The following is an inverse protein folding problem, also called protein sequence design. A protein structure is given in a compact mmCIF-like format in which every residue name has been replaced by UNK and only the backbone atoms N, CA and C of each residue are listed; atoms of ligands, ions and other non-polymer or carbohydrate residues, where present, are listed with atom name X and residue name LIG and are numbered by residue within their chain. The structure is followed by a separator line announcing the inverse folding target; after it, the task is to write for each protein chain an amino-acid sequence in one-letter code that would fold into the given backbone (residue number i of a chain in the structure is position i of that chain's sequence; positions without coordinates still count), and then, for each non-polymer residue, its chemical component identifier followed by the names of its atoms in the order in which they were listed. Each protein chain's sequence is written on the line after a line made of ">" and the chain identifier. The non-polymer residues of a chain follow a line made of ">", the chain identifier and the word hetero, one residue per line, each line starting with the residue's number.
data_IF_570425161469
#
_entry.id   IF_570425161469
#
_cell.length_a   1.000
_cell.length_b   1.000
_cell.length_c   1.000
_cell.angle_alpha   90.00
_cell.angle_beta   90.00
_cell.angle_gamma   90.00
#
_symmetry.space_group_name_H-M   'P 1'
#
loop_
_entity.id
_entity.type
_entity.pdbx_description
1 polymer ?
#
# COMPACT_ATOMS: atom_id res chain seq x y z
N UNK A 1 7.54 -11.75 -2.26
CA UNK A 1 6.76 -12.23 -3.69
C UNK A 1 6.39 -10.80 -4.46
N UNK A 2 6.61 -11.45 -5.39
CA UNK A 2 6.83 -10.82 -6.56
C UNK A 2 5.69 -11.22 -7.83
N UNK A 3 5.41 -10.21 -8.66
CA UNK A 3 3.85 -10.36 -9.33
C UNK A 3 4.08 -9.26 -10.63
N UNK A 4 3.99 -9.79 -11.63
CA UNK A 4 3.63 -8.86 -13.05
C UNK A 4 2.60 -7.09 -12.61
N UNK A 5 3.12 -6.33 -12.64
CA UNK A 5 2.88 -5.13 -12.36
C UNK A 5 1.04 -5.04 -12.62
N UNK A 6 0.18 -4.77 -12.16
CA UNK A 6 -0.91 -4.65 -12.50
C UNK A 6 -1.29 -3.11 -12.58
N UNK A 7 -1.61 -2.97 -14.26
CA UNK A 7 -1.38 -1.47 -14.79
C UNK A 7 -3.41 -0.94 -14.89
N UNK A 8 -3.83 -1.88 -14.01
CA UNK A 8 -5.40 -1.37 -14.20
C UNK A 8 -6.22 -0.97 -12.53
N UNK A 9 -6.32 -0.13 -12.37
CA UNK A 9 -6.94 0.58 -10.95
C UNK A 9 -7.77 -0.48 -10.32
N UNK A 10 -8.59 -1.03 -11.37
CA UNK A 10 -9.60 -1.82 -10.81
C UNK A 10 -10.07 -3.58 -10.65
N UNK A 11 -8.37 -3.62 -10.77
CA UNK A 11 -7.42 -5.33 -10.67
C UNK A 11 -7.75 -5.57 -9.11
N UNK A 12 -7.93 -7.06 -8.77
CA UNK A 12 -8.23 -7.60 -7.92
C UNK A 12 -6.53 -7.85 -6.58
N UNK A 13 -6.66 -6.85 -6.16
CA UNK A 13 -5.31 -6.25 -5.39
C UNK A 13 -4.66 -7.78 -4.61
N UNK A 14 -5.11 -8.64 -3.78
CA UNK A 14 -5.59 -9.48 -3.22
C UNK A 14 -4.71 -10.91 -3.39
N UNK A 15 -5.82 -10.81 -4.86
CA UNK A 15 -5.02 -12.09 -6.08
C UNK A 15 -3.75 -11.66 -6.56
N UNK A 16 -3.58 -10.36 -6.76
CA UNK A 16 -2.44 -10.40 -8.10
C UNK A 16 -1.26 -11.22 -8.34
N UNK A 17 -1.07 -11.57 -6.34
CA UNK A 17 0.53 -12.51 -6.07
C UNK A 17 0.37 -13.54 -6.66
N UNK A 18 -1.05 -13.77 -6.70
CA UNK A 18 -1.24 -15.45 -7.50
C UNK A 18 -1.48 -15.36 -8.88
N UNK A 19 -2.08 -14.52 -9.02
CA UNK A 19 -2.76 -14.39 -10.89
C UNK A 19 -1.21 -13.88 -11.97
N UNK A 20 -0.17 -13.28 -11.16
CA UNK A 20 0.69 -12.53 -12.08
C UNK A 20 1.89 -12.74 -11.90
N UNK A 21 2.11 -14.00 -11.60
CA UNK A 21 3.53 -14.75 -11.10
C UNK A 21 4.78 -14.36 -12.42
N UNK A 22 5.57 -13.61 -12.05
CA UNK A 22 6.46 -13.30 -13.27
C UNK A 22 7.79 -14.61 -13.53
N UNK A 23 7.35 -15.57 -12.76
CA UNK A 23 8.62 -16.70 -13.31
C UNK A 23 9.89 -16.31 -12.95
N UNK A 24 10.33 -15.11 -12.49
CA UNK A 24 11.60 -14.62 -12.07
C UNK A 24 11.92 -15.37 -10.70
N UNK A 25 13.04 -15.17 -10.14
CA UNK A 25 14.11 -15.39 -8.72
C UNK A 25 13.68 -14.30 -8.13
N UNK A 26 13.78 -13.82 -6.84
CA UNK A 26 13.68 -12.25 -6.24
C UNK A 26 15.10 -11.51 -6.65
N UNK A 27 15.53 -11.83 -6.81
CA UNK A 27 17.37 -11.07 -7.78
C UNK A 27 17.09 -10.82 -9.05
N UNK A 28 16.67 -11.85 -9.76
CA UNK A 28 16.20 -11.74 -11.33
C UNK A 28 15.13 -10.50 -11.17
N UNK A 29 14.59 -10.52 -10.56
CA UNK A 29 13.22 -9.67 -10.79
C UNK A 29 13.80 -8.00 -9.96
N UNK A 30 14.33 -8.09 -8.81
CA UNK A 30 15.02 -6.71 -8.29
C UNK A 30 16.37 -6.47 -9.91
N UNK A 31 16.86 -6.53 -10.30
CA UNK A 31 17.73 -6.42 -11.38
C UNK A 31 17.42 -5.74 -12.36
N UNK A 32 16.05 -6.68 -12.90
CA UNK A 32 15.40 -6.20 -14.43
C UNK A 32 13.99 -5.29 -14.04
N UNK A 33 13.96 -5.48 -12.22
CA UNK A 33 12.68 -4.12 -12.28
C UNK A 33 12.27 -2.95 -12.90
N UNK A 34 12.93 -1.90 -13.44
CA UNK A 34 13.30 -1.06 -14.26
C UNK A 34 12.39 -1.34 -15.64
N UNK A 35 12.56 -3.22 -16.46
CA UNK A 35 11.96 -3.34 -17.72
C UNK A 35 11.15 -4.46 -17.56
N UNK A 36 10.72 -4.68 -16.31
CA UNK A 36 9.92 -6.22 -15.99
C UNK A 36 8.57 -6.03 -15.87
N UNK A 37 8.69 -5.44 -15.05
CA UNK A 37 6.62 -4.70 -15.10
C UNK A 37 6.31 -5.07 -13.78
N UNK A 38 7.17 -5.02 -12.87
CA UNK A 38 7.14 -6.58 -11.81
C UNK A 38 6.83 -5.34 -10.58
N UNK A 39 6.01 -6.48 -9.72
CA UNK A 39 6.03 -5.65 -8.29
C UNK A 39 6.72 -6.13 -6.83
N UNK A 40 7.73 -5.96 -5.87
CA UNK A 40 8.16 -7.25 -5.04
C UNK A 40 7.48 -6.36 -3.62
N UNK A 41 6.79 -7.46 -2.76
CA UNK A 41 6.49 -6.89 -1.59
C UNK A 41 7.34 -8.09 -0.84
N UNK A 42 8.00 -7.61 0.07
CA UNK A 42 8.57 -7.85 1.29
C UNK A 42 8.03 -7.82 2.56
N UNK A 43 7.52 -8.74 3.18
CA UNK A 43 6.73 -9.00 4.43
C UNK A 43 7.97 -9.44 5.35
N UNK A 44 7.74 -8.34 6.56
CA UNK A 44 8.41 -8.75 7.67
C UNK A 44 10.10 -8.03 7.77
N UNK A 45 10.29 -7.30 7.22
CA UNK A 45 12.00 -6.90 6.99
C UNK A 45 12.56 -6.83 8.37
N UNK A 46 11.81 -6.09 9.52
CA UNK A 46 12.21 -6.00 10.98
C UNK A 46 12.27 -7.34 11.45
N UNK A 47 12.19 -8.23 11.02
CA UNK A 47 12.66 -9.50 11.35
C UNK A 47 14.34 -9.57 11.62
N UNK A 48 14.54 -9.05 10.04
CA UNK A 48 16.48 -8.63 9.86
C UNK A 48 16.89 -7.74 10.55
N UNK A 49 18.38 -7.81 11.37
CA UNK A 49 19.48 -6.97 11.71
C UNK A 49 19.00 -5.64 11.22
N UNK A 50 19.84 -5.67 10.09
CA UNK A 50 19.59 -4.34 9.05
C UNK A 50 18.18 -3.28 9.17
N UNK A 51 17.39 -4.32 9.44
CA UNK A 51 15.75 -3.10 9.77
C UNK A 51 14.91 -3.34 11.21
N UNK A 52 15.65 -3.91 12.13
CA UNK A 52 15.04 -3.72 13.46
C UNK A 52 15.55 -2.34 14.44
N UNK A 53 16.64 -1.51 13.69
CA UNK A 53 16.72 -0.04 14.07
C UNK A 53 15.79 0.81 13.35
N UNK A 54 15.41 0.52 12.37
CA UNK A 54 15.01 1.74 11.19
C UNK A 54 13.63 1.50 11.73
N UNK A 55 12.99 -0.03 12.08
CA UNK A 55 11.76 -0.02 12.48
C UNK A 55 11.23 0.17 14.03
N UNK A 56 12.18 0.08 15.05
CA UNK A 56 12.23 0.72 16.41
C UNK A 56 11.68 2.30 16.04
N UNK A 57 12.70 3.00 15.04
CA UNK A 57 12.88 4.61 15.41
C UNK A 57 11.18 5.35 14.72
N UNK A 58 10.86 4.60 13.54
CA UNK A 58 9.66 4.65 13.11
C UNK A 58 8.35 4.33 13.97
N UNK A 59 8.06 3.29 14.66
CA UNK A 59 7.18 3.18 16.00
C UNK A 59 7.25 3.89 16.77
N UNK A 60 8.45 4.62 17.35
CA UNK A 60 8.77 5.98 18.70
C UNK A 60 8.33 6.99 17.77
N UNK A 61 8.27 7.38 16.57
CA UNK A 61 7.63 8.52 15.85
C UNK A 61 6.54 8.75 15.69
N UNK A 62 5.82 7.36 15.50
CA UNK A 62 4.22 7.17 15.19
C UNK A 62 3.75 7.53 16.35
N UNK A 63 3.99 6.51 17.41
CA UNK A 63 4.28 6.87 19.06
C UNK A 63 3.99 8.30 19.14
N UNK A 64 4.71 9.17 19.17
CA UNK A 64 4.80 10.42 18.90
C UNK A 64 3.62 11.48 18.57
N UNK A 65 3.24 10.87 17.29
CA UNK A 65 2.44 11.27 16.57
C UNK A 65 0.70 10.77 16.73
N UNK A 66 0.88 9.56 17.15
CA UNK A 66 -0.55 9.42 18.37
C UNK A 66 -0.81 9.67 19.48
N UNK A 67 0.32 9.93 20.34
CA UNK A 67 0.19 11.12 21.66
C UNK A 67 -0.01 11.97 21.52
N UNK A 68 0.48 12.89 20.71
CA UNK A 68 -0.20 14.54 20.04
C UNK A 68 -1.69 14.70 19.54
N UNK A 69 -2.27 13.57 18.87
CA UNK A 69 -3.42 13.53 18.41
C UNK A 69 -4.44 12.45 19.26
N UNK A 70 -4.11 12.26 20.52
CA UNK A 70 -4.63 11.62 21.80
C UNK A 70 -5.37 9.87 21.16
N UNK A 71 -4.76 9.34 20.68
CA UNK A 71 -4.99 7.74 19.70
C UNK A 71 -4.73 7.13 20.53
N UNK A 72 -3.49 7.29 21.62
CA UNK A 72 -2.38 6.63 22.01
C UNK A 72 -1.08 6.43 22.41
N UNK A 73 -0.36 5.48 22.48
CA UNK A 73 1.37 5.86 22.89
C UNK A 73 1.79 5.48 21.75
N UNK A 74 1.88 4.13 21.42
CA UNK A 74 2.55 3.37 20.55
C UNK A 74 1.43 2.00 19.37
N UNK A 75 2.15 2.53 18.58
CA UNK A 75 1.23 1.47 17.70
C UNK A 75 2.03 0.15 18.44
N UNK A 76 0.77 -0.46 18.28
CA UNK A 76 0.55 -1.96 18.86
C UNK A 76 0.39 -3.68 17.24
N UNK A 77 1.20 -4.14 17.76
CA UNK A 77 1.68 -5.27 16.55
C UNK A 77 2.26 -4.44 14.99
N UNK A 78 3.20 -3.61 15.17
CA UNK A 78 3.28 -2.89 13.79
C UNK A 78 4.05 -3.92 12.83
N UNK A 79 3.84 -4.14 12.03
CA UNK A 79 4.17 -4.76 10.54
C UNK A 79 4.82 -3.73 9.92
N UNK A 80 6.56 -4.29 9.29
CA UNK A 80 6.98 -3.53 8.02
C UNK A 80 6.66 -4.22 6.95
N UNK A 81 6.52 -3.55 5.67
CA UNK A 81 6.39 -4.37 4.35
C UNK A 81 7.01 -3.34 3.33
N UNK A 82 7.87 -4.02 2.81
CA UNK A 82 9.07 -3.22 1.57
C UNK A 82 8.34 -3.50 0.28
N UNK A 83 8.53 -2.52 -0.37
CA UNK A 83 7.60 -2.54 -1.74
C UNK A 83 8.66 -1.57 -2.67
N UNK A 84 8.94 -2.94 -3.75
CA UNK A 84 9.88 -2.06 -4.72
C UNK A 84 9.27 -2.81 -6.02
N UNK A 85 8.72 -1.50 -6.81
CA UNK A 85 8.09 -1.96 -7.88
C UNK A 85 8.75 -0.62 -9.76
N UNK A 86 8.15 -1.86 -10.33
CA UNK A 86 8.87 -0.64 -11.75
C UNK A 86 8.33 0.67 -12.15
N UNK A 87 8.70 1.29 -12.99
CA UNK A 87 8.06 2.76 -13.24
C UNK A 87 7.09 2.24 -14.00
N UNK A 88 6.07 3.28 -13.69
CA UNK A 88 4.51 3.42 -14.27
C UNK A 88 3.64 1.83 -13.81
N UNK A 89 4.41 1.69 -12.69
CA UNK A 89 3.43 0.25 -12.03
C UNK A 89 1.95 1.02 -11.22
N UNK A 90 1.22 0.28 -11.21
CA UNK A 90 0.08 0.69 -10.29
C UNK A 90 -0.45 -0.43 -9.39
N UNK A 91 -0.58 0.20 -8.49
CA UNK A 91 -1.40 -0.70 -7.15
C UNK A 91 -2.62 -0.46 -7.41
N UNK A 92 -3.59 -1.18 -7.25
CA UNK A 92 -5.20 -1.06 -7.91
C UNK A 92 -5.76 -0.52 -6.49
N UNK A 93 -6.96 0.06 -6.70
CA UNK A 93 -7.81 0.26 -5.50
C UNK A 93 -7.84 -0.67 -4.76
N UNK A 94 -7.80 -0.37 -3.53
CA UNK A 94 -8.07 -0.98 -2.38
C UNK A 94 -8.43 -0.71 -0.79
N UNK A 95 -8.45 -1.13 -0.13
CA UNK A 95 -8.12 -0.88 1.59
C UNK A 95 -7.36 -2.04 2.27
N UNK A 96 -6.80 -1.33 3.10
CA UNK A 96 -6.40 -2.19 4.41
C UNK A 96 -7.18 -2.52 5.67
N UNK A 97 -6.93 -3.52 5.68
CA UNK A 97 -7.57 -3.77 7.81
C UNK A 97 -6.69 -3.00 8.69
N UNK A 98 -5.81 -2.10 8.47
CA UNK A 98 -4.59 -1.72 9.41
C UNK A 98 -4.72 -0.40 9.33
N UNK A 99 -4.42 0.60 10.05
CA UNK A 99 -3.87 1.88 9.95
C UNK A 99 -2.23 1.76 9.61
N UNK A 100 -2.28 2.60 8.52
CA UNK A 100 -0.88 2.42 7.27
C UNK A 100 0.04 3.58 7.66
N UNK A 101 1.32 3.48 7.65
CA UNK A 101 1.92 4.76 7.27
C UNK A 101 2.56 4.23 6.04
N UNK A 102 2.65 5.12 4.79
CA UNK A 102 3.42 4.90 3.50
C UNK A 102 4.58 5.84 3.58
N UNK A 103 6.06 5.73 3.64
CA UNK A 103 7.42 6.30 3.36
C UNK A 103 7.73 5.97 2.10
N UNK A 104 8.14 7.12 1.52
CA UNK A 104 8.96 6.98 0.27
C UNK A 104 10.38 7.13 0.18
N UNK A 105 10.57 5.99 -0.32
CA UNK A 105 12.56 6.32 -0.28
C UNK A 105 13.10 6.57 -1.32
N UNK A 106 12.46 6.14 -2.39
CA UNK A 106 13.03 6.10 -3.82
C UNK A 106 11.95 6.39 -4.77
N UNK A 107 12.12 7.33 -5.95
CA UNK A 107 11.04 7.50 -7.14
C UNK A 107 10.26 8.50 -6.70
N UNK A 108 9.45 8.49 -7.43
CA UNK A 108 8.16 9.27 -7.18
C UNK A 108 6.92 8.41 -7.26
N UNK A 109 5.65 8.55 -7.05
CA UNK A 109 4.42 8.54 -7.02
C UNK A 109 3.58 9.27 -6.37
N UNK A 110 2.03 9.14 -7.58
CA UNK A 110 0.96 10.02 -7.00
C UNK A 110 0.31 8.84 -5.76
N UNK A 111 -0.09 8.96 -5.18
CA UNK A 111 -1.12 8.32 -4.07
C UNK A 111 -2.18 8.85 -4.00
N UNK A 112 -3.67 7.87 -3.91
CA UNK A 112 -4.79 8.45 -4.33
C UNK A 112 -5.28 8.11 -2.78
N UNK A 113 -5.79 8.74 -1.53
CA UNK A 113 -5.90 8.58 -0.65
C UNK A 113 -8.14 8.72 -0.44
N UNK A 114 -8.77 8.14 0.12
CA UNK A 114 -9.93 8.41 -0.11
C UNK A 114 -10.22 8.38 1.66
N UNK A 115 -11.11 8.89 2.09
CA UNK A 115 -11.98 8.99 3.35
C UNK A 115 -12.82 7.66 3.49
N UNK A 116 -12.14 7.39 4.95
CA UNK A 116 -12.94 5.65 5.64
C UNK A 116 -14.29 6.23 5.54
N UNK A 117 -15.18 5.22 5.45
CA UNK A 117 -16.78 5.53 6.05
C UNK A 117 -17.47 5.98 4.60
N UNK A 118 -17.04 6.29 2.97
CA UNK A 118 -17.67 6.88 2.51
C UNK A 118 -18.27 5.88 1.56
N UNK A 119 -20.07 6.11 1.71
CA UNK A 119 -20.64 5.29 1.06
C UNK A 119 -20.61 5.26 -0.67
N UNK A 120 -20.22 6.49 -1.16
CA UNK A 120 -20.05 6.83 -2.49
C UNK A 120 -19.22 5.95 -3.64
N UNK A 121 -18.33 5.82 -2.30
CA UNK A 121 -16.57 5.28 -2.72
C UNK A 121 -16.34 3.31 -2.22
N UNK A 122 -16.71 3.43 -1.59
CA UNK A 122 -17.19 1.88 -0.74
C UNK A 122 -18.38 1.78 0.46
N UNK A 123 -19.42 0.69 -0.15
CA UNK A 123 -20.19 0.48 0.42
C UNK A 123 -20.00 -0.25 1.80
N UNK A 124 -21.50 -0.45 2.77
CA UNK A 124 -21.09 -1.01 3.54
C UNK A 124 -20.81 -2.76 3.63
N UNK A 125 -21.45 -2.86 2.74
CA UNK A 125 -21.82 -4.08 2.24
C UNK A 125 -20.31 -4.69 1.86
N UNK A 126 -19.90 -3.50 0.96
CA UNK A 126 -18.21 -4.15 0.41
C UNK A 126 -17.24 -4.38 1.33
N UNK A 127 -17.21 -2.96 2.61
CA UNK A 127 -16.24 -3.45 4.30
C UNK A 127 -16.41 -4.53 4.24
N UNK A 128 -17.37 -4.82 4.79
CA UNK A 128 -18.10 -6.29 5.57
C UNK A 128 -17.87 -7.40 4.81
N UNK A 129 -18.08 -7.61 3.79
CA UNK A 129 -17.61 -8.87 2.70
C UNK A 129 -16.31 -8.41 2.02
N UNK A 130 -15.34 -7.40 2.27
CA UNK A 130 -13.56 -7.55 2.23
C UNK A 130 -13.19 -7.81 3.49
N UNK A 131 -13.53 -7.63 4.98
CA UNK A 131 -13.32 -7.74 5.90
C UNK A 131 -13.30 -9.54 6.36
N UNK A 132 -14.26 -9.94 5.70
CA UNK A 132 -15.05 -11.31 5.90
C UNK A 132 -13.92 -11.91 5.09
N UNK A 133 -13.23 -11.34 4.35
CA UNK A 133 -12.07 -12.41 3.31
C UNK A 133 -13.11 -12.99 2.39
N UNK A 134 -14.00 -12.23 1.90
CA UNK A 134 -14.70 -13.08 0.52
C UNK A 134 -14.21 -12.34 -0.80
N UNK A 135 -13.96 -13.03 -1.32
CA UNK A 135 -13.30 -13.33 -2.75
C UNK A 135 -13.53 -12.45 -3.79
N UNK A 136 -14.35 -11.23 -3.39
CA UNK A 136 -14.75 -10.06 -3.46
C UNK A 136 -14.09 -9.29 -4.08
N UNK A 137 -13.84 -8.27 -5.04
CA UNK A 137 -13.10 -7.51 -5.80
C UNK A 137 -13.65 -6.10 -5.29
N UNK A 138 -12.98 -5.48 -4.84
CA UNK A 138 -13.31 -4.12 -4.49
C UNK A 138 -13.89 -3.27 -5.45
N UNK A 139 -15.28 -2.77 -5.71
CA UNK A 139 -15.04 -1.76 -7.33
C UNK A 139 -14.28 -0.76 -7.67
N UNK A 140 -14.00 -0.40 -8.80
CA UNK A 140 -13.50 0.74 -9.23
C UNK A 140 -14.28 1.12 -10.01
N UNK A 141 -14.16 2.20 -10.28
CA UNK A 141 -15.47 3.32 -11.08
C UNK A 141 -14.59 5.08 -11.36
N UNK A 142 -14.38 5.60 -12.39
CA UNK A 142 -13.30 6.55 -12.88
C UNK A 142 -13.90 7.77 -11.71
N UNK A 143 -15.21 7.98 -11.86
CA UNK A 143 -16.20 9.07 -11.15
C UNK A 143 -15.95 9.15 -9.39
N UNK A 144 -14.53 7.97 -8.87
CA UNK A 144 -15.15 7.83 -7.51
C UNK A 144 -13.75 8.93 -7.10
N UNK A 145 -12.88 8.81 -8.41
CA UNK A 145 -11.37 9.86 -8.12
C UNK A 145 -11.88 11.09 -7.92
N UNK A 146 -12.94 11.70 -7.98
CA UNK A 146 -13.39 13.00 -7.40
C UNK A 146 -13.40 12.95 -6.01
N UNK A 147 -13.42 12.28 -5.33
CA UNK A 147 -13.29 12.05 -3.40
C UNK A 147 -11.84 11.66 -3.16
N UNK A 148 -11.24 11.77 -3.91
CA UNK A 148 -9.52 10.99 -3.60
C UNK A 148 -8.88 12.34 -3.47
N UNK A 149 -8.22 12.58 -2.03
CA UNK A 149 -7.26 13.12 -1.85
C UNK A 149 -6.01 12.49 -2.87
N UNK A 150 -5.35 13.61 -3.31
CA UNK A 150 -4.23 13.29 -4.34
C UNK A 150 -2.78 13.80 -3.81
N UNK A 151 -2.07 13.26 -3.66
CA UNK A 151 -0.36 13.33 -3.26
C UNK A 151 0.41 12.96 -3.87
N UNK A 152 1.38 14.02 -4.93
CA UNK A 152 2.57 13.72 -5.39
C UNK A 152 3.84 13.49 -4.49
N UNK A 153 3.88 12.02 -4.34
CA UNK A 153 4.59 11.48 -3.20
C UNK A 153 6.04 11.56 -3.80
N UNK A 154 7.18 11.97 -3.12
CA UNK A 154 8.19 11.90 -3.37
C UNK A 154 9.42 11.30 -1.94
N UNK A 155 10.82 10.81 -2.27
CA UNK A 155 11.03 10.56 -1.37
C UNK A 155 11.72 11.24 -0.05
N UNK A 156 11.34 10.73 1.09
CA UNK A 156 11.75 11.47 2.38
C UNK A 156 10.10 12.08 3.10
N UNK A 157 9.49 11.72 2.13
CA UNK A 157 7.44 12.28 3.05
C UNK A 157 7.53 10.52 3.18
N UNK A 158 6.44 10.86 4.27
CA UNK A 158 5.71 10.06 4.80
C UNK A 158 4.07 10.52 4.50
N UNK A 159 2.97 9.38 4.52
CA UNK A 159 1.28 9.85 4.45
C UNK A 159 1.04 8.58 5.18
N UNK A 160 -0.05 9.18 6.01
CA UNK A 160 -0.48 8.16 6.89
C UNK A 160 -2.29 7.91 5.99
N UNK A 161 -2.34 6.60 6.72
CA UNK A 161 -3.46 5.86 5.43
C UNK A 161 -4.78 5.70 6.57
N UNK A 162 -5.90 6.02 6.53
CA UNK A 162 -6.71 5.58 7.82
C UNK A 162 -7.13 3.94 7.64
N UNK A 163 -7.56 3.85 8.67
CA UNK A 163 -8.14 2.32 8.69
C UNK A 163 -9.38 2.45 8.17
N UNK A 164 -9.45 1.01 6.94
CA UNK A 164 -9.96 1.22 6.20
C UNK A 164 -10.25 1.92 5.02
N UNK A 165 -9.03 3.62 5.08
CA UNK A 165 -9.17 4.23 4.01
C UNK A 165 -8.77 3.71 2.45
N UNK A 166 -9.77 3.67 1.55
CA UNK A 166 -9.45 3.57 0.27
C UNK A 166 -8.48 4.03 -0.41
N UNK A 167 -7.48 3.54 -1.08
CA UNK A 167 -6.27 4.03 -1.97
C UNK A 167 -5.74 3.49 -3.17
N UNK A 168 -5.10 4.03 -3.70
CA UNK A 168 -4.38 3.11 -5.45
C UNK A 168 -3.17 4.06 -5.26
N UNK A 169 -2.17 3.56 -5.92
CA UNK A 169 -0.59 3.85 -6.21
C UNK A 169 -0.34 3.88 -7.71
N UNK A 170 0.27 4.79 -7.95
CA UNK A 170 0.76 5.22 -9.00
C UNK A 170 1.93 5.09 -9.38
N UNK A 171 3.02 4.62 -9.61
CA UNK A 171 4.52 5.28 -10.19
C UNK A 171 5.19 6.28 -10.41
N UNK A 172 5.78 6.76 -10.15
CA UNK A 172 6.33 8.24 -11.43
C UNK A 172 7.30 6.67 -12.28
N UNK A 173 7.82 7.47 -13.38
CA UNK A 173 8.62 7.07 -14.46
C UNK A 173 10.34 6.56 -14.21
#
# INVERSE_FOLDING_TARGET
>A
MYSKGLNLLGANFDRAHIDNKNGLSIEETIETIRTSNSYVAVRGPENHASFKGLHKMMCEDIGKLMKLNGTGQMPTEAEMWLFIASPNAVTPFHFDRFSNFLLQFRGSKEVAVFDPWNDEVITPQEYEAYTARSDRKIRWEPEMDRFAHKFNFKPGQAIHIPFLGGHYVKNGP
#
